data_IF_876502236530
#
_entry.id   IF_876502236530
#
_cell.length_a   1.000
_cell.length_b   1.000
_cell.length_c   1.000
_cell.angle_alpha   90.00
_cell.angle_beta   90.00
_cell.angle_gamma   90.00
#
_symmetry.space_group_name_H-M   'P 1'
#
loop_
_entity.id
_entity.type
_entity.pdbx_description
1 polymer ?
#
# COMPACT_ATOMS: atom_id res chain seq x y z
N UNK A 1 3.50 12.95 18.47
CA UNK A 1 3.82 13.41 16.94
C UNK A 1 5.76 13.46 17.52
N UNK A 2 6.81 13.87 18.06
CA UNK A 2 8.15 13.61 18.25
C UNK A 2 8.70 12.66 17.84
N UNK A 3 8.03 11.29 18.19
CA UNK A 3 8.80 10.19 17.80
C UNK A 3 8.98 9.58 16.80
N UNK A 4 7.68 10.11 15.72
CA UNK A 4 7.50 10.19 13.83
C UNK A 4 8.83 10.98 12.79
N UNK A 5 8.99 12.35 13.56
CA UNK A 5 10.48 13.18 13.24
C UNK A 5 11.16 13.12 12.58
N UNK A 6 11.62 11.77 13.85
CA UNK A 6 13.22 11.34 13.63
C UNK A 6 13.20 10.02 12.59
N UNK A 7 12.21 9.64 12.54
CA UNK A 7 12.38 8.08 10.90
C UNK A 7 12.66 9.04 9.79
N UNK A 8 13.68 8.16 9.03
CA UNK A 8 13.73 7.98 7.79
C UNK A 8 12.89 8.13 6.91
N UNK A 9 12.82 8.93 5.78
CA UNK A 9 11.66 9.06 4.86
C UNK A 9 11.22 6.91 4.17
N UNK A 10 12.37 6.84 4.29
CA UNK A 10 11.95 5.08 3.85
C UNK A 10 10.75 4.88 4.75
N UNK A 11 11.37 4.74 5.98
CA UNK A 11 10.57 4.45 7.31
C UNK A 11 8.94 5.19 7.41
N UNK A 12 9.08 6.15 6.92
CA UNK A 12 7.49 7.22 6.91
C UNK A 12 6.55 6.72 5.56
N UNK A 13 7.36 6.18 4.61
CA UNK A 13 6.40 5.89 3.15
C UNK A 13 5.98 4.30 4.07
N UNK A 14 6.77 3.70 4.20
CA UNK A 14 6.24 2.13 5.12
C UNK A 14 5.36 2.55 5.70
N UNK A 15 5.07 3.82 6.44
CA UNK A 15 3.67 3.60 7.04
C UNK A 15 2.89 3.93 6.02
N UNK A 16 2.74 5.30 5.40
CA UNK A 16 2.14 6.04 4.21
C UNK A 16 1.40 5.21 3.52
N UNK A 17 2.57 4.44 3.20
CA UNK A 17 1.65 3.74 1.28
C UNK A 17 0.21 1.93 2.07
N UNK A 18 0.60 1.54 3.56
CA UNK A 18 -0.23 0.77 3.80
C UNK A 18 -1.75 1.67 4.39
N UNK A 19 -1.48 2.68 4.84
CA UNK A 19 -2.31 3.56 5.69
C UNK A 19 -3.27 4.22 4.30
N UNK A 20 -2.56 4.71 3.32
CA UNK A 20 -3.48 5.37 1.97
C UNK A 20 -3.68 3.78 1.19
N UNK A 21 -3.63 2.80 1.18
CA UNK A 21 -4.05 1.62 1.01
C UNK A 21 -5.46 0.83 1.64
N UNK A 22 -5.16 1.26 2.99
CA UNK A 22 -6.25 0.80 3.34
C UNK A 22 -7.65 2.16 3.35
N UNK A 23 -7.14 3.56 3.27
CA UNK A 23 -8.05 4.45 3.17
C UNK A 23 -8.99 4.59 1.71
N UNK A 24 -8.08 4.08 0.73
CA UNK A 24 -8.63 3.83 -0.36
C UNK A 24 -9.59 3.04 -0.95
N UNK A 25 -9.22 1.71 -0.21
CA UNK A 25 -10.66 0.41 -0.05
C UNK A 25 -11.75 1.05 0.90
N UNK A 26 -11.72 1.69 1.85
CA UNK A 26 -12.80 2.09 2.88
C UNK A 26 -13.52 3.06 1.99
N UNK A 27 -12.74 4.18 1.27
CA UNK A 27 -13.38 5.47 0.15
C UNK A 27 -14.59 4.45 -0.46
N UNK A 28 -13.61 3.82 -0.98
CA UNK A 28 -13.95 2.66 -2.16
C UNK A 28 -15.96 2.13 -1.60
N UNK A 29 -15.37 1.54 -0.69
CA UNK A 29 -16.80 0.64 -0.11
C UNK A 29 -18.00 2.38 0.46
N UNK A 30 -17.62 3.31 0.94
CA UNK A 30 -17.98 4.35 1.07
C UNK A 30 -18.92 4.91 -0.27
N UNK A 31 -18.34 4.80 -1.28
CA UNK A 31 -18.38 5.14 -2.70
C UNK A 31 -19.77 4.22 -3.03
N UNK A 32 -19.98 2.80 -2.69
CA UNK A 32 -21.05 2.43 -2.58
C UNK A 32 -22.36 2.84 -3.05
N UNK A 33 -22.50 3.93 -1.95
CA UNK A 33 -23.82 4.17 -1.46
C UNK A 33 -24.33 5.27 -2.80
N UNK A 34 -23.60 5.70 -3.11
CA UNK A 34 -23.53 6.91 -4.79
C UNK A 34 -24.06 5.68 -6.20
N UNK A 35 -23.84 4.57 -5.65
CA UNK A 35 -23.74 3.46 -6.89
C UNK A 35 -25.22 4.59 -7.88
N UNK A 36 -25.07 4.52 -9.92
CA UNK A 36 -25.50 5.28 -10.61
C UNK A 36 -24.80 7.09 -10.48
N UNK A 37 -24.15 7.24 -9.81
CA UNK A 37 -23.84 8.68 -9.89
C UNK A 37 -22.53 8.96 -10.40
N UNK A 38 -22.46 10.11 -10.92
CA UNK A 38 -20.86 10.26 -11.33
C UNK A 38 -19.83 10.22 -10.61
N UNK A 39 -20.47 10.69 -8.82
CA UNK A 39 -18.93 11.18 -8.05
C UNK A 39 -18.72 9.21 -7.66
N UNK A 40 -19.78 8.34 -7.84
CA UNK A 40 -19.16 6.75 -7.63
C UNK A 40 -18.45 6.40 -8.58
N UNK A 41 -19.14 6.55 -10.12
CA UNK A 41 -17.66 6.30 -11.42
C UNK A 41 -16.67 7.43 -11.48
N UNK A 42 -16.41 8.35 -10.97
CA UNK A 42 -15.22 8.45 -10.81
C UNK A 42 -14.34 8.33 -9.35
N UNK A 43 -14.60 8.22 -8.44
CA UNK A 43 -14.60 7.71 -7.31
C UNK A 43 -13.71 6.61 -7.30
N UNK A 44 -14.09 5.77 -8.22
CA UNK A 44 -13.77 3.92 -8.38
C UNK A 44 -12.91 4.29 -8.43
N UNK A 45 -12.89 4.84 -10.31
CA UNK A 45 -11.72 4.60 -11.13
C UNK A 45 -10.86 5.00 -10.21
N UNK A 46 -10.70 6.32 -9.61
CA UNK A 46 -9.76 6.78 -9.02
C UNK A 46 -9.12 5.49 -7.73
N UNK A 47 -9.81 5.37 -7.39
CA UNK A 47 -9.41 4.19 -6.08
C UNK A 47 -8.97 3.19 -6.29
N UNK A 48 -9.31 2.60 -8.09
CA UNK A 48 -8.64 1.48 -8.45
C UNK A 48 -6.80 2.20 -8.95
N UNK A 49 -6.67 3.48 -9.52
CA UNK A 49 -5.59 3.76 -9.52
C UNK A 49 -4.91 3.92 -8.72
N UNK A 50 -5.50 4.36 -7.51
CA UNK A 50 -4.31 4.70 -5.95
C UNK A 50 -4.43 3.66 -5.29
N UNK A 51 -4.95 2.74 -5.91
CA UNK A 51 -4.51 1.25 -5.04
C UNK A 51 -3.23 0.55 -6.53
N UNK A 52 -3.40 0.92 -6.99
CA UNK A 52 -2.40 0.35 -8.34
C UNK A 52 -0.94 0.94 -7.81
N UNK A 53 -1.26 2.41 -7.80
CA UNK A 53 0.55 3.20 -7.52
C UNK A 53 0.84 2.94 -6.25
N UNK A 54 0.09 2.41 -5.28
CA UNK A 54 0.38 2.14 -3.59
C UNK A 54 1.28 0.51 -3.76
N UNK A 55 0.70 -0.04 -4.94
CA UNK A 55 1.36 -1.58 -5.48
C UNK A 55 2.71 -1.32 -6.03
N UNK A 56 3.02 -0.44 -6.34
CA UNK A 56 4.44 -0.27 -7.28
C UNK A 56 5.26 0.47 -5.99
N UNK A 57 4.44 1.53 -5.26
CA UNK A 57 5.25 2.11 -4.63
C UNK A 57 5.71 1.39 -3.40
N UNK A 58 4.68 0.54 -2.89
CA UNK A 58 5.09 -0.71 -1.78
C UNK A 58 6.25 -1.15 -2.24
N UNK A 59 6.60 -1.60 -3.48
CA UNK A 59 7.77 -2.39 -4.03
C UNK A 59 9.03 -1.36 -4.07
N UNK A 60 9.21 -0.67 -4.91
CA UNK A 60 9.86 -0.02 -5.16
C UNK A 60 10.62 0.97 -3.42
N UNK A 61 9.83 0.98 -2.43
CA UNK A 61 10.31 1.18 -1.20
C UNK A 61 10.37 0.53 -0.18
N UNK A 62 10.25 -0.90 -0.39
CA UNK A 62 10.78 -2.04 -0.13
C UNK A 62 12.35 -2.22 -0.06
N UNK A 63 12.69 -2.03 -1.86
CA UNK A 63 13.89 -2.10 -2.17
C UNK A 63 14.64 -0.93 -2.03
N UNK A 64 14.32 0.21 -1.52
CA UNK A 64 15.03 1.44 -0.87
C UNK A 64 15.58 1.13 0.51
N UNK A 65 14.67 0.55 1.30
CA UNK A 65 14.68 0.06 2.65
C UNK A 65 16.31 -1.31 2.87
N UNK A 66 15.75 -2.06 1.97
CA UNK A 66 16.92 -2.74 2.01
C UNK A 66 18.49 -2.24 0.98
N UNK A 67 18.19 -1.47 0.38
CA UNK A 67 19.32 -1.01 -0.06
C UNK A 67 19.88 0.50 0.80
N UNK A 68 19.21 1.05 1.40
CA UNK A 68 19.79 2.37 1.87
C UNK A 68 19.28 2.21 3.07
N UNK A 69 18.38 1.90 3.55
CA UNK A 69 18.18 2.51 5.00
C UNK A 69 19.38 1.81 6.24
N UNK A 70 20.09 2.43 6.76
CA UNK A 70 21.56 1.95 7.51
C UNK A 70 20.92 2.15 8.89
N UNK A 71 20.19 0.74 9.08
CA UNK A 71 19.77 0.31 10.69
C UNK A 71 20.41 -0.80 10.54
N UNK A 72 19.94 -1.48 12.44
CA UNK A 72 20.76 -2.85 12.72
C UNK A 72 19.21 -3.91 11.64
N UNK A 73 19.83 -4.82 11.54
CA UNK A 73 19.15 -6.22 10.65
C UNK A 73 17.47 -6.47 11.16
N UNK A 74 17.29 -6.52 12.46
CA UNK A 74 16.21 -6.92 12.63
C UNK A 74 15.07 -5.93 12.89
N UNK A 75 15.18 -4.64 12.97
CA UNK A 75 14.35 -3.48 12.67
C UNK A 75 14.39 -3.41 11.19
N UNK A 76 15.29 -3.70 10.60
CA UNK A 76 15.34 -3.45 8.97
C UNK A 76 14.40 -4.27 8.83
N UNK A 77 14.07 -5.60 8.82
CA UNK A 77 13.22 -6.40 8.23
C UNK A 77 11.60 -6.65 8.73
N UNK A 78 11.82 -5.60 9.66
CA UNK A 78 10.40 -5.39 10.48
C UNK A 78 10.02 -3.73 9.30
N UNK A 79 10.29 -2.97 8.69
CA UNK A 79 10.26 -2.04 8.16
C UNK A 79 10.42 -2.53 6.48
N UNK A 80 10.99 -3.60 6.22
CA UNK A 80 10.56 -3.89 4.73
C UNK A 80 9.87 -4.96 4.67
N UNK A 81 9.17 -5.73 5.63
CA UNK A 81 7.74 -6.42 5.77
C UNK A 81 6.91 -5.34 5.86
N UNK A 82 6.85 -4.34 6.29
CA UNK A 82 5.58 -3.16 6.83
C UNK A 82 5.33 -2.55 5.34
N UNK A 83 6.68 -1.98 4.54
CA UNK A 83 6.78 -1.24 3.16
C UNK A 83 6.43 -2.76 2.22
N UNK A 84 6.41 -3.91 2.65
CA UNK A 84 6.19 -4.60 1.27
C UNK A 84 4.79 -5.26 1.54
N UNK A 85 3.98 -4.96 2.67
CA UNK A 85 2.64 -5.80 3.04
C UNK A 85 1.93 -5.74 1.80
N UNK A 86 1.79 -4.34 1.32
CA UNK A 86 0.43 -3.73 0.29
C UNK A 86 1.09 -4.52 -1.08
N UNK A 87 2.27 -4.66 -1.54
CA UNK A 87 2.48 -5.82 -2.51
C UNK A 87 2.17 -7.12 -2.20
N UNK A 88 2.63 -7.56 -1.82
CA UNK A 88 2.44 -9.05 -0.97
C UNK A 88 1.24 -9.07 -0.98
N UNK A 89 0.30 -8.56 -0.52
CA UNK A 89 -1.29 -8.83 -0.22
C UNK A 89 -1.88 -8.86 -1.34
N UNK A 90 -1.64 -8.01 -2.62
CA UNK A 90 -1.94 -8.02 -3.83
C UNK A 90 -1.34 -9.09 -5.14
N UNK A 91 -0.46 -9.18 -4.40
CA UNK A 91 0.33 -10.14 -5.80
C UNK A 91 -0.27 -11.99 -5.17
N UNK A 92 -0.72 -12.34 -3.84
CA UNK A 92 -1.28 -13.06 -3.27
C UNK A 92 -2.17 -13.34 -3.83
N UNK A 93 -2.88 -12.07 -3.61
CA UNK A 93 -4.57 -12.35 -4.33
C UNK A 93 -4.51 -12.72 -6.12
N UNK A 94 -3.72 -12.08 -6.60
CA UNK A 94 -3.68 -12.06 -8.05
C UNK A 94 -3.18 -13.64 -8.24
N UNK A 95 -2.38 -14.10 -7.47
CA UNK A 95 -2.10 -16.00 -7.09
C UNK A 95 -3.20 -17.19 -6.70
N UNK A 96 -3.90 -16.58 -6.33
CA UNK A 96 -4.69 -17.06 -5.57
C UNK A 96 -5.89 -16.99 -6.44
N UNK A 97 -6.42 -15.69 -7.54
CA UNK A 97 -7.21 -15.92 -7.90
C UNK A 97 -7.07 -16.89 -9.68
N UNK A 98 -5.28 -16.49 -9.95
CA UNK A 98 -5.03 -17.56 -11.09
C UNK A 98 -5.58 -19.54 -10.70
N UNK A 99 -4.92 -19.33 -9.59
CA UNK A 99 -5.28 -21.09 -9.37
C UNK A 99 -6.28 -21.55 -8.85
N UNK A 100 -7.24 -20.30 -8.65
CA UNK A 100 -8.79 -20.89 -8.85
C UNK A 100 -9.79 -20.79 -10.06
N UNK A 101 -9.22 -20.33 -10.69
CA UNK A 101 -9.07 -20.19 -12.33
C UNK A 101 -8.59 -21.74 -13.15
N UNK A 102 -7.92 -22.02 -12.69
CA UNK A 102 -7.18 -23.42 -13.56
C UNK A 102 -7.74 -24.63 -13.17
#
# INVERSE_FOLDING_TARGET
MKKFRNLDETQKFAIAIPALFILSCLIKRYLENFRGTWIYAYGSVGCIIVCFLMFFFSLANSISIIRYLKIKLLPKILWFLLSASVFLLIAGLMIAIALDIA
#
